data_IF_261517222966
#
_entry.id   IF_261517222966
#
_cell.length_a   1.000
_cell.length_b   1.000
_cell.length_c   1.000
_cell.angle_alpha   90.00
_cell.angle_beta   90.00
_cell.angle_gamma   90.00
#
_symmetry.space_group_name_H-M   'P 1'
#
loop_
_entity.id
_entity.type
_entity.pdbx_description
1 polymer ?
#
# COMPACT_ATOMS: atom_id res chain seq x y z
N UNK A 1 -8.34 1.46 21.58
CA UNK A 1 -7.66 0.83 20.00
C UNK A 1 -7.90 -0.71 20.10
N UNK A 2 -8.56 -1.21 19.33
CA UNK A 2 -8.28 -2.35 18.95
C UNK A 2 -7.26 -3.25 17.68
N UNK A 3 -5.84 -3.08 17.73
CA UNK A 3 -5.30 -2.90 17.07
C UNK A 3 -5.11 -4.33 16.56
N UNK A 4 -5.84 -5.49 16.76
CA UNK A 4 -6.27 -6.22 16.27
C UNK A 4 -6.78 -7.02 14.96
N UNK A 5 -7.89 -5.00 14.57
CA UNK A 5 -8.11 -5.12 13.48
C UNK A 5 -7.64 -4.59 12.45
N UNK A 6 -6.31 -4.24 12.52
CA UNK A 6 -4.98 -3.78 11.77
C UNK A 6 -4.45 -5.05 10.80
N UNK A 7 -4.37 -4.80 9.63
CA UNK A 7 -3.17 -5.84 8.95
C UNK A 7 -1.53 -5.51 10.02
N UNK A 8 -0.98 -6.77 9.86
CA UNK A 8 0.71 -6.42 9.97
C UNK A 8 1.37 -5.82 9.56
N UNK A 9 1.44 -4.94 8.71
CA UNK A 9 1.33 -3.66 7.39
C UNK A 9 1.21 -2.35 8.25
N UNK A 10 -0.16 -2.26 8.69
CA UNK A 10 -0.89 -1.26 9.21
C UNK A 10 -0.29 -1.35 10.77
N UNK A 11 -0.05 -2.49 11.33
CA UNK A 11 0.62 -2.45 12.74
C UNK A 11 1.66 -1.53 12.46
N UNK A 12 2.85 -2.13 12.42
CA UNK A 12 3.84 -1.79 11.95
C UNK A 12 4.18 -0.54 11.38
N UNK A 13 3.39 0.30 10.80
CA UNK A 13 3.43 1.45 9.81
C UNK A 13 3.27 2.28 11.50
N UNK A 14 2.26 1.78 11.94
CA UNK A 14 1.85 2.47 13.33
C UNK A 14 2.39 2.61 14.68
N UNK A 15 3.48 1.83 14.83
CA UNK A 15 4.52 1.46 15.58
C UNK A 15 5.78 2.57 15.23
N UNK A 16 5.54 2.36 13.89
CA UNK A 16 6.96 3.36 12.79
C UNK A 16 6.71 4.55 13.42
N UNK A 17 5.35 5.16 13.03
CA UNK A 17 5.21 6.45 13.18
C UNK A 17 5.73 6.79 15.01
N UNK A 18 5.25 5.98 15.55
CA UNK A 18 5.72 6.30 17.26
C UNK A 18 6.86 6.31 17.32
N UNK A 19 7.43 5.40 17.19
CA UNK A 19 8.90 5.58 17.17
C UNK A 19 9.56 6.66 16.46
N UNK A 20 8.73 7.44 15.29
CA UNK A 20 9.67 8.50 14.58
C UNK A 20 9.32 9.24 15.25
N UNK A 21 8.49 9.70 16.01
CA UNK A 21 7.74 11.26 16.84
C UNK A 21 8.56 11.15 17.77
N UNK A 22 8.83 10.08 18.90
CA UNK A 22 10.06 9.92 19.18
C UNK A 22 11.16 10.41 19.23
N UNK A 23 11.71 9.57 18.32
CA UNK A 23 13.21 10.04 18.03
C UNK A 23 13.75 11.34 17.21
N UNK A 24 11.87 12.04 17.08
CA UNK A 24 12.21 13.34 16.68
C UNK A 24 11.71 14.52 17.99
N UNK A 25 11.53 14.28 18.79
CA UNK A 25 11.58 15.09 20.22
C UNK A 25 9.68 15.27 20.33
N UNK A 26 8.83 14.84 19.07
CA UNK A 26 7.72 15.21 19.50
C UNK A 26 6.67 14.54 19.95
N UNK A 27 5.72 15.34 21.09
CA UNK A 27 5.39 14.98 21.86
C UNK A 27 3.49 14.57 21.18
N UNK A 28 3.55 14.74 20.33
CA UNK A 28 2.56 14.09 19.43
C UNK A 28 2.96 13.17 18.41
N UNK A 29 1.82 12.02 18.02
CA UNK A 29 1.58 11.63 17.03
C UNK A 29 1.10 12.22 16.08
N UNK A 30 1.60 12.80 15.08
CA UNK A 30 0.77 13.37 13.73
C UNK A 30 0.55 12.61 12.65
N UNK A 31 -0.56 12.32 11.78
CA UNK A 31 -0.89 11.89 11.14
C UNK A 31 0.73 11.69 9.83
N UNK A 32 1.55 13.00 9.73
CA UNK A 32 2.51 13.18 8.64
C UNK A 32 3.47 11.79 9.11
N UNK A 33 3.62 11.50 10.64
CA UNK A 33 4.31 10.31 10.71
C UNK A 33 4.02 9.17 10.31
N UNK A 34 2.61 8.43 9.94
CA UNK A 34 2.20 7.82 10.02
C UNK A 34 2.28 7.40 8.09
N UNK A 35 2.16 8.98 7.95
CA UNK A 35 2.12 8.77 5.75
C UNK A 35 3.68 8.48 5.79
N UNK A 36 4.44 9.02 6.07
CA UNK A 36 6.10 8.87 6.18
C UNK A 36 6.36 7.22 6.37
N UNK A 37 6.05 6.49 7.77
CA UNK A 37 5.85 5.03 7.63
C UNK A 37 5.67 4.66 7.42
N UNK A 38 4.27 4.79 6.08
CA UNK A 38 3.69 4.03 4.81
C UNK A 38 4.55 4.46 3.99
N UNK A 39 4.80 5.45 3.55
CA UNK A 39 6.01 5.44 2.25
C UNK A 39 6.97 4.91 2.71
N UNK A 40 7.74 4.88 3.99
CA UNK A 40 9.32 3.78 3.61
C UNK A 40 9.15 2.30 3.89
N UNK A 41 7.73 1.78 4.13
CA UNK A 41 7.55 0.79 4.02
C UNK A 41 7.87 -0.48 3.38
N UNK A 42 8.58 -0.97 3.27
CA UNK A 42 8.72 -1.96 1.63
C UNK A 42 7.61 -3.00 2.08
N UNK A 43 7.17 -3.75 0.67
CA UNK A 43 6.30 -4.23 0.40
C UNK A 43 4.36 -3.50 0.66
N UNK A 44 4.44 -2.06 1.40
CA UNK A 44 3.22 -1.59 1.27
C UNK A 44 2.55 -1.32 0.19
N UNK A 45 1.03 -1.21 -0.21
CA UNK A 45 0.04 -1.10 -1.05
C UNK A 45 0.75 0.51 -1.90
N UNK A 46 0.91 1.48 -0.63
CA UNK A 46 0.20 2.39 -1.27
C UNK A 46 1.57 3.24 -2.38
N UNK A 47 2.78 2.48 -2.14
CA UNK A 47 3.73 3.07 -3.17
C UNK A 47 3.09 2.79 -4.77
N UNK A 48 2.97 1.58 -4.32
CA UNK A 48 2.59 1.09 -6.09
C UNK A 48 1.55 1.71 -6.50
N UNK A 49 0.32 2.24 -5.93
CA UNK A 49 -0.32 3.12 -6.10
C UNK A 49 -0.24 4.45 -6.05
N UNK A 50 0.80 5.07 -5.53
CA UNK A 50 1.23 6.46 -6.05
C UNK A 50 2.01 6.44 -7.52
N UNK A 51 2.70 5.21 -7.82
CA UNK A 51 3.03 4.73 -9.13
C UNK A 51 2.39 5.16 -10.09
N UNK A 52 1.45 4.33 -9.75
CA UNK A 52 0.49 3.99 -10.57
C UNK A 52 -0.20 5.24 -11.22
N UNK A 53 -0.43 6.21 -10.41
CA UNK A 53 -1.40 7.65 -10.46
C UNK A 53 -0.14 8.63 -11.06
N UNK A 54 1.10 7.61 -11.75
CA UNK A 54 2.38 8.53 -12.08
C UNK A 54 2.36 9.61 -11.31
N UNK A 55 2.91 9.47 -9.70
CA UNK A 55 2.97 10.32 -8.70
C UNK A 55 4.50 9.94 -8.19
N UNK A 56 5.37 10.38 -8.29
CA UNK A 56 6.86 9.96 -7.59
C UNK A 56 6.71 10.07 -6.32
N UNK A 57 7.37 8.33 -6.01
CA UNK A 57 6.90 8.65 -4.10
C UNK A 57 8.34 9.14 -3.50
N UNK A 58 9.18 9.19 -3.83
CA UNK A 58 10.64 10.02 -3.77
C UNK A 58 9.96 11.57 -3.23
N UNK A 59 8.69 12.49 -4.40
CA UNK A 59 8.97 13.61 -4.23
C UNK A 59 7.85 13.88 -2.57
N UNK A 60 6.99 12.74 -2.80
CA UNK A 60 6.09 12.50 -2.07
C UNK A 60 6.78 12.50 -0.12
N UNK A 61 7.27 11.63 -0.21
CA UNK A 61 8.41 11.26 0.88
C UNK A 61 9.24 12.30 0.89
N UNK A 62 10.20 13.13 0.30
CA UNK A 62 10.08 14.37 0.97
C UNK A 62 9.78 15.70 1.31
N UNK A 63 8.74 15.54 0.26
CA UNK A 63 7.49 16.78 1.29
C UNK A 63 7.02 16.52 2.44
N UNK A 64 6.76 15.21 2.64
CA UNK A 64 6.20 14.84 4.28
C UNK A 64 7.22 14.64 4.75
N UNK A 65 8.99 14.50 4.90
CA UNK A 65 9.99 15.28 5.75
C UNK A 65 9.76 16.46 6.35
N UNK A 66 9.66 17.28 4.93
CA UNK A 66 9.57 18.91 5.53
C UNK A 66 8.32 19.20 6.51
N UNK A 67 7.62 18.81 6.06
CA UNK A 67 6.11 18.60 7.10
C UNK A 67 6.32 18.55 8.20
N UNK A 68 7.05 16.57 8.84
CA UNK A 68 7.28 16.13 9.96
C UNK A 68 8.90 16.95 10.80
N UNK A 69 9.42 18.04 9.78
CA UNK A 69 10.59 18.95 10.09
C UNK A 69 10.17 20.52 10.78
N UNK A 70 8.77 20.90 10.39
CA UNK A 70 8.33 21.99 10.75
C UNK A 70 7.78 21.88 12.22
N UNK A 71 7.18 20.80 12.71
CA UNK A 71 6.69 20.47 13.90
C UNK A 71 7.60 20.75 14.86
N UNK A 72 6.91 21.23 16.41
CA UNK A 72 7.58 21.66 17.54
C UNK A 72 7.71 20.39 17.81
N UNK A 73 9.35 20.56 18.68
CA UNK A 73 9.68 19.73 19.45
C UNK A 73 9.71 20.26 20.76
N UNK A 74 9.63 18.94 22.03
CA UNK A 74 9.25 19.08 23.40
C UNK A 74 10.92 18.74 23.82
N UNK A 75 11.34 19.56 25.13
CA UNK A 75 12.30 19.05 25.40
C UNK A 75 12.43 19.48 26.93
N UNK A 76 12.85 18.64 28.10
CA UNK A 76 12.75 18.69 29.29
C UNK A 76 11.56 17.25 29.76
N UNK A 77 11.33 17.50 30.99
CA UNK A 77 10.44 16.04 31.90
C UNK A 77 9.32 15.32 31.44
N UNK A 78 9.14 16.48 30.70
CA UNK A 78 7.33 15.76 30.15
C UNK A 78 7.59 14.98 28.59
N UNK A 79 9.03 15.13 28.38
CA UNK A 79 9.03 14.30 27.00
C UNK A 79 9.57 13.07 26.59
N UNK A 80 8.82 11.92 27.84
CA UNK A 80 8.81 10.93 27.76
C UNK A 80 7.52 9.86 27.37
N UNK A 81 6.42 10.92 26.93
CA UNK A 81 5.50 9.97 26.65
C UNK A 81 4.78 10.98 25.55
N UNK A 82 4.96 10.47 24.06
CA UNK A 82 4.53 10.63 22.95
C UNK A 82 2.94 9.70 22.79
N UNK A 83 2.09 10.58 22.42
CA UNK A 83 0.46 10.45 22.89
C UNK A 83 0.35 10.51 21.37
N UNK A 84 -0.80 9.89 20.82
CA UNK A 84 -2.04 9.82 19.39
C UNK A 84 -2.85 11.46 19.67
N UNK A 85 -2.39 12.36 18.73
CA UNK A 85 -2.51 13.71 18.06
C UNK A 85 -4.15 12.83 17.77
N UNK A 86 -5.48 14.36 18.57
CA UNK A 86 -6.43 14.03 17.78
C UNK A 86 -6.95 13.88 16.60
N UNK A 87 -6.04 14.63 15.33
CA UNK A 87 -5.97 14.27 14.23
C UNK A 87 -5.82 13.00 13.75
N UNK A 88 -4.28 12.10 14.76
CA UNK A 88 -4.07 10.91 13.79
C UNK A 88 -5.48 9.99 14.65
N UNK A 89 -5.93 10.35 16.11
CA UNK A 89 -7.51 9.60 16.37
C UNK A 89 -8.28 8.91 15.37
N UNK A 90 -8.71 10.72 14.87
CA UNK A 90 -9.90 10.61 13.66
C UNK A 90 -9.12 9.98 12.69
N UNK A 91 -8.02 10.21 11.64
CA UNK A 91 -7.50 9.43 10.82
C UNK A 91 -7.91 8.03 10.84
N UNK A 92 -7.62 7.63 11.94
CA UNK A 92 -7.44 5.59 12.15
C UNK A 92 -8.98 5.19 12.30
N UNK A 93 -9.96 6.38 13.39
CA UNK A 93 -11.78 6.13 13.12
C UNK A 93 -12.13 6.14 11.28
N UNK A 94 -11.84 6.96 10.74
CA UNK A 94 -12.19 7.18 9.00
C UNK A 94 -11.61 5.91 8.67
N UNK A 95 -10.16 5.37 9.11
CA UNK A 95 -9.65 4.09 8.39
C UNK A 95 -10.79 2.78 8.16
N UNK A 96 -11.51 2.63 9.53
CA UNK A 96 -12.14 1.22 9.89
C UNK A 96 -13.83 2.19 9.26
N UNK A 97 -13.98 3.33 9.03
CA UNK A 97 -15.08 3.53 8.01
C UNK A 97 -14.82 3.16 6.23
N UNK A 98 -13.78 3.57 6.10
CA UNK A 98 -12.95 3.12 4.53
C UNK A 98 -13.03 1.20 4.22
N UNK A 99 -12.77 0.58 5.77
CA UNK A 99 -12.63 -0.61 5.33
C UNK A 99 -13.95 -1.14 5.53
N UNK A 100 -14.82 -0.65 6.22
CA UNK A 100 -15.85 -1.13 6.36
C UNK A 100 -17.05 -0.98 4.80
N UNK A 101 -16.69 0.34 4.22
CA UNK A 101 -17.13 0.93 2.86
C UNK A 101 -16.33 -0.40 1.52
N UNK A 102 -15.66 -0.55 1.37
CA UNK A 102 -14.59 -1.75 1.13
C UNK A 102 -15.16 -2.93 1.00
N UNK A 103 -15.76 -3.49 2.27
CA UNK A 103 -16.19 -4.76 2.71
C UNK A 103 -14.91 -5.59 3.22
N UNK A 104 -14.11 -4.76 3.67
CA UNK A 104 -12.71 -5.52 4.37
C UNK A 104 -12.76 -5.61 6.00
N UNK A 105 -12.62 -6.97 6.63
CA UNK A 105 -12.49 -7.53 7.49
C UNK A 105 -11.58 -6.46 8.00
N UNK A 106 -10.18 -6.43 7.85
CA UNK A 106 -9.13 -5.52 8.72
C UNK A 106 -8.80 -4.36 7.60
N UNK A 107 -8.19 -3.39 8.57
CA UNK A 107 -8.10 -2.01 8.26
C UNK A 107 -6.48 -2.30 7.70
N UNK A 108 -6.17 -2.52 6.34
CA UNK A 108 -4.75 -2.26 5.55
C UNK A 108 -4.37 -0.60 5.52
N UNK A 109 -3.54 -0.73 4.85
CA UNK A 109 -2.96 0.87 4.69
C UNK A 109 -3.66 1.74 3.78
N UNK A 110 -3.71 0.68 3.09
CA UNK A 110 -5.13 2.22 2.08
C UNK A 110 -6.33 2.28 2.59
N UNK A 111 -6.59 1.61 3.55
CA UNK A 111 -7.54 2.48 4.80
C UNK A 111 -6.98 3.69 5.44
N UNK A 112 -5.61 3.35 6.07
CA UNK A 112 -5.33 4.76 6.43
C UNK A 112 -4.66 5.72 5.42
N UNK A 113 -4.38 5.24 4.08
CA UNK A 113 -4.28 6.48 3.34
C UNK A 113 -5.54 7.17 2.71
N UNK A 114 -6.44 6.80 2.94
CA UNK A 114 -7.80 6.84 2.57
C UNK A 114 -8.65 7.93 3.65
N UNK A 115 -8.20 7.63 4.41
CA UNK A 115 -8.76 7.72 5.93
C UNK A 115 -7.85 9.38 6.44
N UNK A 116 -7.36 9.34 5.76
CA UNK A 116 -6.25 10.76 5.60
C UNK A 116 -6.60 11.58 4.47
N UNK A 117 -6.96 11.30 3.38
CA UNK A 117 -6.97 11.91 2.26
C UNK A 117 -8.69 12.48 2.52
N UNK A 118 -9.32 11.93 3.15
CA UNK A 118 -10.93 12.24 3.66
C UNK A 118 -10.56 13.81 4.35
N UNK A 119 -9.65 13.91 5.55
CA UNK A 119 -9.13 14.87 6.21
C UNK A 119 -9.01 16.40 5.20
N UNK A 120 -9.48 17.54 4.31
CA UNK A 120 -9.05 18.55 4.44
C UNK A 120 -8.40 19.56 5.30
N UNK A 121 -8.47 18.83 6.43
CA UNK A 121 -7.76 20.33 7.21
C UNK A 121 -6.09 19.68 7.94
N UNK A 122 -5.74 18.55 7.44
CA UNK A 122 -4.56 18.15 7.51
C UNK A 122 -3.63 18.51 6.14
N UNK A 123 -2.31 18.66 6.80
CA UNK A 123 -1.16 19.70 6.23
C UNK A 123 -0.81 18.69 5.26
N UNK A 124 -0.52 17.09 5.50
CA UNK A 124 -0.47 15.89 4.65
C UNK A 124 -1.37 16.15 3.71
N UNK A 125 -2.78 16.14 3.81
CA UNK A 125 -3.93 15.92 2.42
C UNK A 125 -3.66 17.15 1.85
N UNK A 126 -3.68 17.88 1.84
CA UNK A 126 -2.94 19.47 1.35
C UNK A 126 -1.78 18.98 0.34
N UNK A 127 -0.52 19.22 1.00
CA UNK A 127 0.13 18.39 0.61
C UNK A 127 0.01 17.30 -0.66
N UNK A 128 -0.60 16.49 -0.52
CA UNK A 128 -1.16 15.31 -1.35
C UNK A 128 -1.75 16.08 -2.08
N UNK A 129 -2.80 16.47 -2.13
CA UNK A 129 -3.92 16.96 -3.46
C UNK A 129 -2.77 18.10 -4.29
N UNK A 130 -1.34 19.05 -3.49
CA UNK A 130 -1.15 19.70 -4.43
C UNK A 130 -0.38 18.64 -5.75
N UNK A 131 0.36 17.36 -4.98
CA UNK A 131 1.23 16.92 -5.74
C UNK A 131 0.40 15.79 -7.03
N UNK A 132 -1.04 15.97 -6.65
CA UNK A 132 -2.35 15.18 -7.86
C UNK A 132 -3.27 14.28 -7.17
N UNK A 133 -2.44 13.95 -5.69
CA UNK A 133 -3.14 13.09 -5.00
C UNK A 133 -4.40 12.77 -4.72
N UNK A 134 -5.74 12.50 -5.57
CA UNK A 134 -6.91 12.63 -4.88
C UNK A 134 -7.67 11.45 -4.58
N UNK A 135 -8.98 11.77 -3.71
CA UNK A 135 -9.09 10.46 -2.77
C UNK A 135 -9.86 9.43 -4.40
N UNK A 136 -10.28 9.71 -5.45
CA UNK A 136 -10.69 9.08 -6.72
C UNK A 136 -9.92 8.56 -7.08
N UNK A 137 -8.56 9.69 -7.90
CA UNK A 137 -7.46 9.09 -8.58
C UNK A 137 -6.84 7.91 -7.62
N UNK A 138 -6.85 8.08 -6.25
CA UNK A 138 -6.23 6.65 -5.41
C UNK A 138 -7.05 5.94 -5.60
N UNK A 139 -8.30 5.91 -5.37
CA UNK A 139 -9.18 4.66 -5.26
C UNK A 139 -9.15 3.56 -6.63
N UNK A 140 -9.46 4.76 -7.76
CA UNK A 140 -9.23 4.28 -9.28
C UNK A 140 -7.71 3.16 -9.56
N UNK A 141 -7.00 3.90 -8.89
CA UNK A 141 -5.68 3.26 -8.96
C UNK A 141 -5.11 2.04 -7.90
N UNK A 142 -5.47 2.41 -7.19
CA UNK A 142 -6.01 1.17 -5.74
C UNK A 142 -6.44 -0.17 -6.47
N UNK A 143 -7.52 -0.02 -7.39
CA UNK A 143 -8.04 -1.06 -8.14
C UNK A 143 -7.27 -1.90 -8.90
N UNK A 144 -6.19 -1.36 -9.36
CA UNK A 144 -5.15 -1.80 -10.44
C UNK A 144 -4.72 -2.83 -9.81
N UNK A 145 -4.09 -2.38 -8.12
CA UNK A 145 -3.34 -2.97 -7.70
C UNK A 145 -3.65 -3.74 -7.25
N UNK A 146 -4.66 -3.61 -5.83
CA UNK A 146 -5.40 -4.74 -5.42
C UNK A 146 -6.23 -5.72 -5.73
N UNK A 147 -6.79 -5.29 -7.32
CA UNK A 147 -7.48 -5.98 -8.02
C UNK A 147 -9.07 -5.85 -7.11
N UNK A 148 -9.89 -7.08 -7.74
CA UNK A 148 -11.15 -7.29 -6.94
C UNK A 148 -11.02 -8.53 -4.82
N UNK A 149 -9.64 -8.03 -4.77
CA UNK A 149 -9.44 -8.54 -3.52
C UNK A 149 -9.39 -8.17 -2.15
N UNK A 150 -10.12 -9.15 -1.45
CA UNK A 150 -10.67 -8.16 -0.17
C UNK A 150 -9.67 -8.75 0.90
N UNK A 151 -9.41 -7.43 1.98
CA UNK A 151 -9.01 -7.90 2.90
C UNK A 151 -9.44 -8.89 4.26
N UNK A 152 -9.57 -10.11 4.28
CA UNK A 152 -9.77 -10.66 4.86
C UNK A 152 -8.61 -12.11 5.75
N UNK A 153 -7.79 -11.32 5.47
CA UNK A 153 -6.85 -11.72 6.50
C UNK A 153 -5.79 -11.20 7.03
N UNK A 154 -4.76 -10.69 8.08
CA UNK A 154 -3.90 -10.17 8.74
C UNK A 154 -2.75 -9.71 7.64
N UNK A 155 -2.33 -10.52 6.69
CA UNK A 155 -0.75 -10.54 5.78
C UNK A 155 -1.67 -9.98 3.68
N UNK A 156 -2.61 -9.33 3.96
CA UNK A 156 -3.09 -9.25 2.29
C UNK A 156 -1.76 -8.70 1.23
N UNK A 157 -1.33 -8.13 2.17
CA UNK A 157 -0.12 -7.30 1.43
C UNK A 157 0.86 -7.89 0.76
N UNK A 158 1.43 -9.33 1.12
CA UNK A 158 2.24 -10.44 0.89
C UNK A 158 1.50 -10.97 -0.72
N UNK A 159 0.05 -10.89 -0.33
CA UNK A 159 -0.50 -11.31 -2.20
C UNK A 159 -0.96 -10.37 -3.00
N UNK A 160 -0.83 -9.10 -2.95
CA UNK A 160 -0.68 -8.04 -3.66
C UNK A 160 0.53 -8.51 -4.69
N UNK A 161 0.49 -8.33 -5.94
CA UNK A 161 1.19 -8.47 -7.21
C UNK A 161 2.11 -9.41 -6.86
N UNK A 162 1.71 -10.59 -6.37
CA UNK A 162 2.08 -11.68 -5.71
C UNK A 162 3.26 -12.61 -7.59
N UNK A 163 2.53 -12.13 -8.91
CA UNK A 163 3.01 -12.38 -9.71
C UNK A 163 4.07 -11.16 -10.60
N UNK A 164 3.87 -10.78 -9.72
CA UNK A 164 4.83 -9.55 -10.32
C UNK A 164 6.11 -9.73 -9.86
N UNK A 165 6.40 -10.22 -8.11
CA UNK A 165 7.21 -10.11 -7.79
C UNK A 165 8.08 -11.38 -7.40
N UNK A 166 6.97 -12.71 -8.04
CA UNK A 166 7.57 -13.89 -8.00
C UNK A 166 7.37 -14.95 -9.09
N UNK A 167 7.11 -14.06 -10.20
CA UNK A 167 6.34 -15.03 -11.24
C UNK A 167 7.50 -14.18 -13.03
N UNK A 168 7.51 -14.69 -13.62
CA UNK A 168 7.36 -13.52 -14.94
C UNK A 168 6.57 -13.71 -16.20
N UNK A 169 6.18 -12.65 -16.31
CA UNK A 169 4.92 -12.82 -17.35
C UNK A 169 5.04 -12.89 -19.07
N UNK A 170 5.37 -14.34 -18.85
CA UNK A 170 5.81 -14.92 -20.14
C UNK A 170 4.57 -14.38 -21.74
N UNK A 171 3.26 -14.12 -21.50
CA UNK A 171 2.63 -13.51 -22.22
C UNK A 171 3.21 -12.00 -22.78
N UNK A 172 3.08 -11.26 -21.57
CA UNK A 172 3.68 -9.99 -21.94
C UNK A 172 4.79 -9.74 -23.10
N UNK A 173 6.12 -10.49 -21.97
CA UNK A 173 7.39 -10.81 -23.07
C UNK A 173 6.86 -11.09 -24.47
N UNK A 174 6.37 -12.26 -24.69
CA UNK A 174 6.09 -12.34 -26.02
C UNK A 174 5.00 -11.24 -26.95
N UNK A 175 4.40 -10.77 -26.35
CA UNK A 175 3.68 -9.26 -26.94
C UNK A 175 4.43 -8.35 -27.48
N UNK A 176 5.91 -8.47 -26.70
CA UNK A 176 6.85 -7.36 -26.90
C UNK A 176 7.73 -7.29 -27.91
N UNK A 177 7.69 -8.97 -28.32
CA UNK A 177 8.72 -9.62 -29.28
C UNK A 177 10.07 -9.88 -28.58
N UNK A 178 9.98 -10.10 -27.44
CA UNK A 178 11.30 -10.36 -26.78
C UNK A 178 11.42 -11.95 -26.10
N UNK A 179 10.39 -12.93 -26.92
CA UNK A 179 10.52 -14.47 -26.50
C UNK A 179 11.18 -15.11 -28.09
N UNK A 180 12.08 -15.72 -27.87
CA UNK A 180 12.87 -16.23 -29.06
C UNK A 180 11.79 -17.63 -29.39
N UNK A 181 11.67 -17.44 -30.83
CA UNK A 181 11.29 -18.17 -31.24
C UNK A 181 11.42 -19.94 -31.05
N UNK A 182 10.35 -20.55 -30.62
CA UNK A 182 10.88 -21.71 -30.60
C UNK A 182 10.67 -23.04 -31.87
N UNK A 183 11.65 -23.38 -32.21
CA UNK A 183 11.87 -24.26 -33.60
C UNK A 183 11.87 -25.53 -33.36
N UNK A 184 10.63 -26.79 -33.84
CA UNK A 184 10.69 -27.94 -33.79
C UNK A 184 9.82 -28.35 -32.73
N UNK A 185 9.35 -27.78 -32.14
CA UNK A 185 8.18 -28.03 -30.76
C UNK A 185 6.95 -28.32 -30.65
N UNK A 186 6.57 -27.67 -32.61
CA UNK A 186 4.86 -27.66 -32.95
C UNK A 186 4.41 -28.78 -32.18
N UNK A 187 4.88 -30.11 -31.96
CA UNK A 187 3.60 -31.53 -31.65
C UNK A 187 3.40 -31.23 -29.75
N UNK A 188 4.37 -30.73 -29.12
CA UNK A 188 4.73 -30.52 -27.86
C UNK A 188 3.75 -29.69 -27.36
N UNK A 189 3.69 -28.18 -28.28
CA UNK A 189 3.38 -27.42 -27.88
C UNK A 189 2.05 -27.61 -28.00
N UNK A 190 0.92 -28.34 -29.33
CA UNK A 190 0.17 -28.34 -29.61
C UNK A 190 -0.50 -29.75 -28.54
N UNK A 191 -0.10 -30.54 -28.02
CA UNK A 191 0.00 -31.36 -27.07
C UNK A 191 -0.26 -30.47 -25.58
N UNK A 192 0.43 -29.76 -25.32
CA UNK A 192 0.14 -28.84 -23.53
C UNK A 192 -1.32 -28.04 -24.14
N UNK A 193 -1.93 -27.50 -24.98
CA UNK A 193 -2.72 -26.57 -25.49
C UNK A 193 -3.88 -27.61 -25.58
N UNK A 194 -4.15 -28.68 -25.95
CA UNK A 194 -4.83 -29.66 -26.29
C UNK A 194 -5.08 -30.73 -24.29
N UNK A 195 -4.50 -30.51 -23.51
CA UNK A 195 -4.40 -30.83 -21.76
C UNK A 195 -5.06 -29.72 -21.47
N UNK A 196 -4.79 -28.24 -21.54
CA UNK A 196 -5.11 -26.96 -20.84
C UNK A 196 -6.60 -26.50 -21.51
N UNK A 197 -7.02 -27.12 -22.48
CA UNK A 197 -8.64 -26.77 -23.07
C UNK A 197 -9.37 -28.14 -22.45
N UNK A 198 -8.98 -28.76 -21.77
CA UNK A 198 -10.27 -30.13 -20.77
C UNK A 198 -10.64 -29.65 -19.97
N UNK A 199 -11.86 -29.96 -19.64
CA UNK A 199 -12.23 -29.73 -18.60
C UNK A 199 -11.87 -30.52 -17.34
N UNK A 200 -11.47 -31.92 -17.26
CA UNK A 200 -11.00 -32.46 -16.15
C UNK A 200 -9.35 -32.84 -17.00
N UNK A 201 -8.42 -33.18 -15.62
CA UNK A 201 -6.91 -33.05 -15.89
C UNK A 201 -6.71 -32.14 -17.16
N UNK A 202 -6.85 -31.15 -16.83
CA UNK A 202 -6.16 -30.02 -16.85
C UNK A 202 -4.77 -29.24 -16.80
N UNK A 203 -4.13 -30.02 -16.31
CA UNK A 203 -2.69 -29.67 -15.74
C UNK A 203 -1.64 -30.36 -16.21
N UNK A 204 -1.27 -29.68 -17.79
CA UNK A 204 0.11 -30.30 -18.11
C UNK A 204 1.52 -30.70 -17.04
N UNK A 205 1.84 -31.79 -17.47
CA UNK A 205 3.32 -32.03 -16.96
C UNK A 205 4.11 -32.14 -18.16
N UNK A 206 5.26 -31.94 -18.29
CA UNK A 206 6.31 -32.21 -19.11
C UNK A 206 7.45 -33.01 -18.09
N UNK A 207 7.56 -34.16 -19.40
CA UNK A 207 8.41 -35.17 -18.43
C UNK A 207 9.71 -34.95 -19.19
#
# INVERSE_FOLDING_TARGET
>A
MQLDKFTLKSQEAIQAAHTMAQNNGHQEIQPEHLLKAILEQPGGVVVPVLQKMGIQPAVVLSETNQLIGQLPKVSGGGAGRTYASQALQNLLDRSFASASQMQDEYVSQEHLFLGMLADSSLKATKMLARLGVTSDGFLQALTTVRGNQRVTDPYPEEKYQALEKYARNLTDVARKGKLDPVIGRDEEIRRVIQVLSRRTKNNPVLI
#
